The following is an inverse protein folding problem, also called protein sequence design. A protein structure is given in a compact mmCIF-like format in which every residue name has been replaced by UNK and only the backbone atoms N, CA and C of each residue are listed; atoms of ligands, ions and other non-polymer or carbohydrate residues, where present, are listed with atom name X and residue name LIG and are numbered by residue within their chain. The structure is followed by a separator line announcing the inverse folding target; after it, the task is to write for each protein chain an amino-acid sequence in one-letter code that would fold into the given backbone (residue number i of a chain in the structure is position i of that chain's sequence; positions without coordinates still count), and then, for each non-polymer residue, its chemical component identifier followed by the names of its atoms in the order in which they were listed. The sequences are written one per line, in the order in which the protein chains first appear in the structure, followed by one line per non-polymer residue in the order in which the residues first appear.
data_IF_673821207255
#
_entry.id   IF_673821207255
#
_cell.length_a   1.000
_cell.length_b   1.000
_cell.length_c   1.000
_cell.angle_alpha   90.00
_cell.angle_beta   90.00
_cell.angle_gamma   90.00
#
_symmetry.space_group_name_H-M   'P 1'
#
loop_
_entity.id
_entity.type
_entity.pdbx_description
1 polymer ?
#
# COMPACT_ATOMS: atom_id res chain seq x y z
N UNK A 1 -38.62 -4.77 -35.74
CA UNK A 1 -37.13 -4.97 -34.90
C UNK A 1 -35.94 -4.25 -35.23
N UNK A 2 -35.87 -2.85 -34.70
CA UNK A 2 -34.38 -2.06 -34.83
C UNK A 2 -34.09 -1.38 -33.53
N UNK A 3 -35.04 -1.66 -32.71
CA UNK A 3 -34.92 -1.08 -30.83
C UNK A 3 -33.74 -1.66 -30.54
N UNK A 4 -33.00 -2.39 -30.35
CA UNK A 4 -31.65 -3.51 -29.89
C UNK A 4 -30.10 -2.69 -30.43
N UNK A 5 -30.61 -1.90 -31.39
CA UNK A 5 -28.90 -1.46 -31.96
C UNK A 5 -29.19 0.09 -31.60
N UNK A 6 -30.56 0.57 -31.07
CA UNK A 6 -30.16 2.03 -30.23
C UNK A 6 -29.98 2.20 -28.63
N UNK A 7 -30.93 0.85 -28.22
CA UNK A 7 -30.38 0.56 -27.07
C UNK A 7 -28.74 0.58 -26.94
N UNK A 8 -28.36 -0.27 -27.48
CA UNK A 8 -27.08 -0.97 -27.47
C UNK A 8 -25.81 0.40 -27.90
N UNK A 9 -26.47 1.48 -28.49
CA UNK A 9 -25.44 2.56 -28.65
C UNK A 9 -25.21 3.51 -27.57
N UNK A 10 -26.62 3.92 -27.20
CA UNK A 10 -26.88 4.24 -25.74
C UNK A 10 -26.07 3.72 -24.48
N UNK A 11 -26.24 2.64 -24.53
CA UNK A 11 -25.49 1.68 -22.93
C UNK A 11 -23.90 1.85 -23.55
N UNK A 12 -23.65 1.92 -24.98
CA UNK A 12 -21.84 2.24 -24.31
C UNK A 12 -21.69 3.29 -24.31
N UNK A 13 -22.44 4.38 -25.15
CA UNK A 13 -22.11 6.08 -24.32
C UNK A 13 -22.04 6.17 -23.34
N UNK A 14 -22.87 5.14 -22.48
CA UNK A 14 -22.92 5.66 -20.78
C UNK A 14 -21.97 4.75 -20.32
N UNK A 15 -21.38 3.95 -20.60
CA UNK A 15 -20.06 2.82 -20.05
C UNK A 15 -19.24 3.63 -20.15
N UNK A 16 -18.94 4.71 -21.46
CA UNK A 16 -18.02 5.42 -22.02
C UNK A 16 -17.53 6.50 -20.82
N UNK A 17 -18.73 7.16 -20.60
CA UNK A 17 -18.95 8.07 -20.16
C UNK A 17 -18.69 8.01 -17.99
N UNK A 18 -18.87 6.61 -17.64
CA UNK A 18 -18.59 6.02 -16.58
C UNK A 18 -17.42 5.54 -16.35
N UNK A 19 -16.84 5.32 -17.66
CA UNK A 19 -15.06 4.68 -17.53
C UNK A 19 -14.36 6.13 -17.53
N UNK A 20 -14.62 6.88 -18.26
CA UNK A 20 -14.10 8.11 -18.24
C UNK A 20 -13.96 9.19 -16.94
N UNK A 21 -14.73 8.98 -16.04
CA UNK A 21 -15.10 9.42 -15.08
C UNK A 21 -14.29 8.54 -13.98
N UNK A 22 -14.27 7.30 -14.38
CA UNK A 22 -13.62 6.11 -13.47
C UNK A 22 -12.04 6.56 -13.38
N UNK A 23 -11.71 6.33 -14.71
CA UNK A 23 -10.63 6.70 -14.88
C UNK A 23 -9.22 8.15 -14.34
N UNK A 24 -10.24 8.99 -14.14
CA UNK A 24 -9.63 9.95 -13.61
C UNK A 24 -9.51 9.66 -12.09
N UNK A 25 -10.39 8.78 -10.98
CA UNK A 25 -10.03 8.75 -9.97
C UNK A 25 -8.79 7.58 -9.35
N UNK A 26 -8.73 6.64 -10.61
CA UNK A 26 -8.07 5.57 -10.38
C UNK A 26 -6.84 5.76 -11.06
N UNK A 27 -6.28 6.73 -11.48
CA UNK A 27 -5.23 7.51 -12.16
C UNK A 27 -4.72 7.78 -10.60
N UNK A 28 -5.57 9.10 -9.94
CA UNK A 28 -5.51 9.26 -8.64
C UNK A 28 -5.10 8.29 -7.66
N UNK A 29 -5.85 7.21 -7.50
CA UNK A 29 -5.80 6.48 -6.87
C UNK A 29 -4.04 5.43 -6.85
N UNK A 30 -3.55 5.70 -7.62
CA UNK A 30 -2.25 4.59 -8.32
C UNK A 30 -1.25 5.52 -8.27
N UNK A 31 -1.40 7.47 -8.44
CA UNK A 31 -0.24 7.80 -7.76
C UNK A 31 0.03 8.05 -6.58
N UNK A 32 -1.69 7.85 -5.40
CA UNK A 32 -0.97 7.98 -4.04
C UNK A 32 -0.69 6.87 -3.48
N UNK A 33 -0.70 5.79 -3.88
CA UNK A 33 -0.23 4.13 -3.89
C UNK A 33 1.68 4.76 -4.30
N UNK A 34 1.79 4.97 -5.57
CA UNK A 34 3.26 5.28 -5.77
C UNK A 34 4.03 6.53 -4.84
N UNK A 35 3.05 7.04 -4.50
CA UNK A 35 3.97 8.07 -4.00
C UNK A 35 4.04 7.18 -2.06
N UNK A 36 2.98 6.32 -1.76
CA UNK A 36 3.42 6.17 -0.50
C UNK A 36 4.33 5.03 -0.69
N UNK A 37 4.48 4.30 -1.82
CA UNK A 37 5.81 3.31 -2.17
C UNK A 37 6.96 4.23 -2.02
N UNK A 38 7.26 5.41 -2.28
CA UNK A 38 8.55 5.84 -3.01
C UNK A 38 8.67 6.55 -1.17
N UNK A 39 7.79 7.20 -0.77
CA UNK A 39 7.87 7.64 0.97
C UNK A 39 8.50 6.53 1.54
N UNK A 40 7.96 5.18 1.46
CA UNK A 40 8.49 3.68 2.15
C UNK A 40 9.88 3.64 1.91
N UNK A 41 10.15 3.93 0.74
CA UNK A 41 11.55 3.95 0.41
C UNK A 41 12.66 4.71 1.18
N UNK A 42 12.38 5.91 0.42
CA UNK A 42 13.36 7.06 1.64
C UNK A 42 13.25 6.92 2.82
N UNK A 43 12.09 6.41 3.63
CA UNK A 43 12.52 5.94 5.07
C UNK A 43 13.17 4.88 5.19
N UNK A 44 13.01 3.81 4.61
CA UNK A 44 13.59 3.17 4.70
C UNK A 44 15.79 3.40 4.33
N UNK A 45 15.48 4.04 3.60
CA UNK A 45 17.17 4.46 3.35
C UNK A 45 17.77 5.26 4.50
N UNK A 46 16.86 6.58 5.23
CA UNK A 46 17.21 7.09 6.27
C UNK A 46 17.45 6.24 7.73
N UNK A 47 16.43 5.15 7.56
CA UNK A 47 16.65 4.32 8.59
C UNK A 47 17.71 3.26 8.63
N UNK A 48 18.62 3.01 7.22
CA UNK A 48 19.69 2.64 7.01
C UNK A 48 20.91 3.50 7.25
N UNK A 49 21.10 4.37 6.50
CA UNK A 49 21.78 5.69 7.45
C UNK A 49 21.99 5.88 8.62
N UNK A 50 20.83 6.21 9.66
CA UNK A 50 20.77 6.21 10.65
C UNK A 50 21.34 5.23 11.50
N UNK A 51 21.11 3.45 11.42
CA UNK A 51 21.88 2.64 11.69
C UNK A 51 23.84 2.20 11.70
N UNK A 52 23.95 3.01 10.16
CA UNK A 52 25.07 2.67 9.77
C UNK A 52 26.00 3.83 10.74
N UNK A 53 25.10 4.73 10.67
CA UNK A 53 26.00 6.30 11.68
C UNK A 53 26.14 5.67 13.18
N UNK A 54 25.16 4.53 13.40
CA UNK A 54 25.50 4.34 14.91
C UNK A 54 26.12 2.90 15.44
N UNK A 55 26.52 2.51 13.83
CA UNK A 55 27.30 1.50 14.20
C UNK A 55 26.28 0.38 14.92
N UNK A 56 24.97 0.16 14.97
CA UNK A 56 24.50 -0.91 15.19
C UNK A 56 24.22 -1.68 14.50
N UNK A 57 24.95 -2.03 13.42
CA UNK A 57 25.30 -2.98 12.75
C UNK A 57 26.82 -3.79 13.00
N UNK A 58 27.51 -3.08 14.00
CA UNK A 58 28.66 -3.85 14.90
C UNK A 58 28.39 -4.90 15.37
N UNK A 59 27.05 -4.72 16.30
CA UNK A 59 26.48 -5.57 17.06
C UNK A 59 25.78 -6.59 16.23
N UNK A 60 25.27 -6.35 15.33
CA UNK A 60 24.84 -7.36 14.25
C UNK A 60 25.55 -8.31 13.56
N UNK A 61 26.98 -8.10 13.05
CA UNK A 61 28.22 -8.60 13.10
C UNK A 61 28.90 -9.95 13.95
N UNK A 62 28.61 -9.40 15.73
CA UNK A 62 29.10 -9.76 16.28
C UNK A 62 28.13 -11.11 16.20
N UNK A 63 26.56 -11.08 16.26
CA UNK A 63 25.72 -12.23 15.71
C UNK A 63 25.87 -13.22 14.78
N UNK A 64 26.98 -12.48 13.41
CA UNK A 64 27.31 -13.80 12.57
C UNK A 64 28.33 -14.24 12.95
N UNK A 65 29.08 -13.79 13.49
CA UNK A 65 30.06 -15.01 13.92
C UNK A 65 30.09 -16.56 15.17
N UNK A 66 29.32 -15.99 15.94
CA UNK A 66 29.00 -17.29 17.03
C UNK A 66 27.57 -17.69 17.02
N UNK A 67 26.53 -18.92 16.86
CA UNK A 67 25.41 -19.15 16.45
C UNK A 67 25.36 -19.10 18.01
N UNK A 68 26.09 -19.62 18.82
CA UNK A 68 25.17 -20.24 20.74
C UNK A 68 25.46 -18.10 20.67
N UNK A 69 25.50 -17.72 20.36
CA UNK A 69 25.37 -16.19 21.30
C UNK A 69 24.34 -15.61 20.68
N UNK A 70 23.65 -16.17 19.42
CA UNK A 70 22.35 -15.79 18.78
C UNK A 70 21.53 -15.97 19.94
N UNK A 71 21.36 -17.71 19.95
CA UNK A 71 20.45 -18.26 20.42
C UNK A 71 20.44 -18.09 22.51
N UNK A 72 21.57 -17.64 22.69
CA UNK A 72 21.19 -17.02 24.21
C UNK A 72 20.93 -15.15 23.94
N UNK A 73 21.49 -14.57 23.23
CA UNK A 73 21.21 -13.06 23.14
C UNK A 73 20.31 -12.58 22.24
N UNK A 74 19.66 -13.89 21.40
CA UNK A 74 18.93 -12.88 20.49
C UNK A 74 17.78 -11.85 20.81
N UNK A 75 17.09 -12.35 22.33
CA UNK A 75 16.03 -11.22 22.25
C UNK A 75 16.29 -10.01 23.45
N UNK A 76 17.63 -10.17 23.57
CA UNK A 76 18.16 -8.63 24.43
C UNK A 76 18.99 -8.02 22.93
N UNK A 77 19.36 -8.53 21.97
CA UNK A 77 19.48 -7.79 21.25
C UNK A 77 18.67 -6.96 20.23
N UNK A 78 17.54 -7.93 19.91
CA UNK A 78 15.98 -7.53 19.49
C UNK A 78 15.21 -6.11 20.07
N UNK A 79 15.84 -6.41 21.42
CA UNK A 79 15.59 -4.99 22.28
C UNK A 79 15.95 -4.09 22.49
N UNK A 80 17.80 -4.16 22.22
CA UNK A 80 18.35 -3.16 22.23
C UNK A 80 18.03 -2.32 20.59
N UNK A 81 17.94 -3.21 19.96
CA UNK A 81 17.80 -2.41 18.75
C UNK A 81 16.44 -1.95 18.46
N UNK A 82 15.37 -2.21 19.30
CA UNK A 82 14.23 -1.59 19.21
C UNK A 82 14.26 -0.57 19.65
N UNK A 83 15.00 -0.08 21.03
CA UNK A 83 15.33 0.86 21.18
C UNK A 83 16.47 2.07 21.35
N UNK A 84 17.14 1.40 20.49
CA UNK A 84 18.05 2.27 19.42
C UNK A 84 16.67 2.84 18.01
N UNK A 85 16.08 2.25 17.84
CA UNK A 85 15.40 2.76 16.37
C UNK A 85 14.82 3.77 16.79
N UNK A 86 14.95 5.05 16.16
CA UNK A 86 14.43 6.03 15.97
C UNK A 86 12.71 6.27 16.21
N UNK A 87 11.98 5.96 17.09
CA UNK A 87 10.29 5.86 17.24
C UNK A 87 10.09 6.51 16.28
N UNK A 88 9.96 7.96 16.43
CA UNK A 88 9.72 8.82 15.76
C UNK A 88 8.96 8.81 13.82
N UNK A 89 10.06 8.03 13.13
CA UNK A 89 10.58 7.29 12.01
C UNK A 89 9.72 6.01 12.01
N UNK A 90 9.86 4.79 12.89
CA UNK A 90 8.52 4.04 13.33
C UNK A 90 6.97 4.04 13.20
N UNK A 91 6.78 5.31 13.99
CA UNK A 91 5.58 5.75 14.35
C UNK A 91 4.76 6.22 12.77
N UNK A 92 5.93 7.17 12.30
CA UNK A 92 5.63 7.44 10.50
C UNK A 92 5.78 6.83 9.89
N UNK A 93 5.54 5.91 9.67
CA UNK A 93 5.49 4.68 8.79
C UNK A 93 4.78 3.40 8.86
N UNK A 94 4.58 3.03 10.35
CA UNK A 94 3.23 3.00 10.79
C UNK A 94 1.96 3.57 11.04
N UNK A 95 1.89 5.14 10.03
CA UNK A 95 0.95 5.55 9.78
C UNK A 95 0.90 5.68 8.40
N UNK A 96 1.88 5.88 7.80
CA UNK A 96 1.83 5.68 6.04
C UNK A 96 1.09 4.22 6.41
N UNK A 97 1.41 3.20 6.69
CA UNK A 97 0.66 1.83 6.46
C UNK A 97 -0.76 1.76 6.48
N UNK A 98 -1.36 2.31 8.10
CA UNK A 98 -2.34 2.34 8.51
C UNK A 98 -3.52 3.18 7.01
N UNK A 99 -2.70 4.47 6.44
CA UNK A 99 -3.46 5.15 5.68
C UNK A 99 -3.87 4.55 4.25
N UNK A 100 -2.15 3.60 3.82
CA UNK A 100 -2.41 2.90 2.82
C UNK A 100 -3.93 2.02 2.64
N UNK A 101 -4.10 0.81 3.77
CA UNK A 101 -4.93 -0.01 4.43
C UNK A 101 -5.84 1.09 4.14
N UNK A 102 -6.34 2.00 4.82
CA UNK A 102 -8.17 2.44 4.67
C UNK A 102 -8.13 2.97 3.76
N UNK A 103 -7.53 3.36 2.42
CA UNK A 103 -7.47 4.11 1.39
C UNK A 103 -7.70 2.53 0.73
N UNK A 104 -7.02 1.82 0.79
CA UNK A 104 -7.32 0.02 0.32
C UNK A 104 -8.68 -0.38 0.69
N UNK A 105 -9.26 -0.42 1.77
CA UNK A 105 -10.75 -1.04 1.64
C UNK A 105 -11.76 0.03 1.45
N UNK A 106 -11.21 1.39 1.30
CA UNK A 106 -12.51 2.35 0.95
C UNK A 106 -12.52 2.45 -0.58
N UNK A 107 -11.80 2.34 -1.42
CA UNK A 107 -11.59 1.78 -3.07
C UNK A 107 -12.39 -0.14 -3.15
N UNK A 108 -11.74 -0.98 -2.32
CA UNK A 108 -12.48 -2.19 -2.43
C UNK A 108 -14.22 -2.49 -2.27
N UNK A 109 -14.37 -1.15 -1.03
CA UNK A 109 -16.12 -0.62 -1.23
C UNK A 109 -16.83 -0.31 -2.08
N UNK A 110 -15.83 0.93 -2.93
CA UNK A 110 -16.80 1.45 -4.09
C UNK A 110 -16.45 0.85 -5.38
N UNK A 111 -15.20 0.00 -5.34
CA UNK A 111 -15.52 -1.12 -6.89
C UNK A 111 -16.52 -2.39 -6.37
N UNK A 112 -16.66 -2.58 -5.18
CA UNK A 112 -18.07 -3.87 -5.25
C UNK A 112 -19.13 -2.85 -5.16
N UNK A 113 -19.71 -1.66 -4.77
CA UNK A 113 -20.88 -1.31 -5.69
C UNK A 113 -21.02 -1.39 -7.02
N UNK A 114 -19.90 -0.37 -7.78
CA UNK A 114 -19.70 -0.20 -9.01
C UNK A 114 -20.37 -1.92 -9.74
N UNK A 115 -19.40 -2.84 -9.15
CA UNK A 115 -19.96 -4.41 -9.74
C UNK A 115 -21.15 -4.55 -9.99
N UNK A 116 -22.21 -4.36 -8.53
CA UNK A 116 -23.14 -4.44 -8.44
C UNK A 116 -24.05 -3.90 -9.52
N UNK A 117 -23.76 -2.17 -9.68
CA UNK A 117 -24.18 -1.83 -10.22
C UNK A 117 -24.42 -1.99 -12.13
N UNK A 118 -23.37 -2.23 -12.25
CA UNK A 118 -22.80 -3.01 -14.11
C UNK A 118 -23.83 -4.07 -13.79
N UNK A 119 -23.75 -4.91 -13.05
CA UNK A 119 -24.27 -5.96 -13.31
C UNK A 119 -26.32 -5.95 -13.34
N UNK A 120 -26.48 -4.99 -12.23
CA UNK A 120 -28.06 -4.52 -12.60
C UNK A 120 -28.48 -4.26 -13.72
N UNK A 121 -27.28 -3.59 -14.59
CA UNK A 121 -27.85 -2.72 -15.59
C UNK A 121 -27.66 -4.31 -16.82
N UNK A 122 -26.95 -4.97 -16.71
CA UNK A 122 -26.44 -6.45 -17.40
C UNK A 122 -27.61 -7.62 -17.72
N UNK A 123 -28.94 -7.19 -16.39
CA UNK A 123 -29.97 -7.50 -16.29
C UNK A 123 -31.48 -7.07 -17.03
N UNK A 124 -31.16 -6.00 -17.20
CA UNK A 124 -32.14 -4.96 -18.34
C UNK A 124 -31.85 -5.09 -19.84
N UNK A 125 -32.40 -6.56 -20.56
CA UNK A 125 -32.47 -6.51 -21.96
C UNK A 125 -33.06 -5.30 -22.17
#
# INVERSE_FOLDING_TARGET
MKTFDVSKNVMEKVVDFERKRTIGWQRRFIAIIVIAILSMVVLGVVIINILLDRQSFALLTLFGQDPEIIAAYWQDTLWVFWEEMPHRIVWLSAAVCMGIIGIFILTRRKRKILRKKLHKLEKYP
#
